data_IF_825326153253
#
_entry.id   IF_825326153253
#
_cell.length_a   1.000
_cell.length_b   1.000
_cell.length_c   1.000
_cell.angle_alpha   90.00
_cell.angle_beta   90.00
_cell.angle_gamma   90.00
#
_symmetry.space_group_name_H-M   'P 1'
#
loop_
_entity.id
_entity.type
_entity.pdbx_description
1 polymer ?
#
# COMPACT_ATOMS: atom_id res chain seq x y z
N UNK A 1 -40.48 10.62 5.90
CA UNK A 1 -39.29 10.13 6.54
C UNK A 1 -38.66 11.67 6.03
N UNK A 2 -38.26 12.70 6.74
CA UNK A 2 -37.50 13.71 6.44
C UNK A 2 -36.23 13.09 6.48
N UNK A 3 -35.28 13.06 5.23
CA UNK A 3 -34.00 13.27 5.33
C UNK A 3 -33.34 14.43 5.57
N UNK A 4 -32.55 14.92 6.30
CA UNK A 4 -31.72 15.64 6.52
C UNK A 4 -29.96 15.48 5.99
N UNK A 5 -29.58 16.15 5.15
CA UNK A 5 -28.76 16.21 4.20
C UNK A 5 -27.67 17.45 5.41
N UNK A 6 -26.27 17.24 5.17
CA UNK A 6 -25.37 17.62 5.89
C UNK A 6 -24.98 18.54 4.64
N UNK A 7 -24.89 20.08 4.73
CA UNK A 7 -24.49 20.93 3.72
C UNK A 7 -23.04 21.33 3.95
N UNK A 8 -21.99 20.44 3.41
CA UNK A 8 -20.61 20.42 3.55
C UNK A 8 -19.93 21.21 2.01
N UNK A 9 -19.22 21.98 2.28
CA UNK A 9 -18.94 22.41 0.94
C UNK A 9 -17.41 21.35 0.32
N UNK A 10 -17.63 21.51 -1.12
CA UNK A 10 -16.77 20.43 -1.55
C UNK A 10 -15.52 20.38 -1.42
N UNK A 11 -14.61 21.27 -1.17
CA UNK A 11 -13.11 21.73 -0.69
C UNK A 11 -13.27 21.10 1.02
N UNK A 12 -14.07 21.24 1.77
CA UNK A 12 -14.51 20.42 2.89
C UNK A 12 -14.95 19.46 3.41
N UNK A 13 -15.57 18.23 2.54
CA UNK A 13 -16.05 17.10 2.72
C UNK A 13 -14.56 16.55 3.02
N UNK A 14 -13.81 16.28 2.99
CA UNK A 14 -12.14 15.42 3.37
C UNK A 14 -12.16 15.57 4.76
N UNK A 15 -12.24 17.04 5.04
CA UNK A 15 -11.84 17.38 6.45
C UNK A 15 -13.18 16.78 7.56
N UNK A 16 -14.41 17.25 6.97
CA UNK A 16 -15.38 16.98 7.38
C UNK A 16 -15.34 15.42 8.25
N UNK A 17 -15.20 14.89 7.10
CA UNK A 17 -14.76 13.07 7.46
C UNK A 17 -13.73 12.60 8.00
N UNK A 18 -12.97 13.35 8.48
CA UNK A 18 -11.35 13.18 9.13
C UNK A 18 -12.11 13.35 10.66
N UNK A 19 -13.01 14.51 10.52
CA UNK A 19 -13.59 15.08 12.00
C UNK A 19 -14.33 14.05 12.74
N UNK A 20 -15.19 13.37 12.08
CA UNK A 20 -16.31 12.39 12.05
C UNK A 20 -15.51 11.00 12.21
N UNK A 21 -14.39 10.41 11.77
CA UNK A 21 -13.46 9.64 11.77
C UNK A 21 -12.98 9.79 13.60
N UNK A 22 -12.69 10.95 13.35
CA UNK A 22 -12.01 11.27 14.96
C UNK A 22 -12.74 11.26 16.17
N UNK A 23 -14.37 11.72 15.72
CA UNK A 23 -15.48 11.30 16.86
C UNK A 23 -15.42 10.03 17.60
N UNK A 24 -15.80 8.81 16.26
CA UNK A 24 -15.75 7.92 16.18
C UNK A 24 -14.77 6.87 16.96
N UNK A 25 -13.80 7.28 16.23
CA UNK A 25 -12.16 6.80 17.52
C UNK A 25 -12.57 6.92 18.94
N UNK A 26 -13.04 7.90 19.40
CA UNK A 26 -13.64 8.57 20.72
C UNK A 26 -11.97 8.46 21.59
N UNK A 27 -11.52 8.29 22.62
CA UNK A 27 -10.58 8.02 23.44
C UNK A 27 -9.10 6.99 22.87
N UNK A 28 -9.58 6.49 21.69
CA UNK A 28 -8.04 5.94 20.93
C UNK A 28 -7.26 6.98 20.59
N UNK A 29 -6.25 6.81 20.97
CA UNK A 29 -4.76 7.60 20.59
C UNK A 29 -3.65 7.00 19.77
N UNK A 30 -3.97 7.26 18.34
CA UNK A 30 -3.16 7.05 17.49
C UNK A 30 -1.77 7.38 17.60
N UNK A 31 -1.18 7.08 17.00
CA UNK A 31 0.35 7.38 17.20
C UNK A 31 0.67 8.09 15.79
N UNK A 32 0.96 9.85 15.91
CA UNK A 32 1.12 10.57 15.17
C UNK A 32 1.18 10.59 14.52
N UNK A 33 2.89 10.03 14.13
CA UNK A 33 3.31 9.61 13.08
C UNK A 33 2.85 8.44 11.38
N UNK A 34 1.31 7.65 12.15
CA UNK A 34 0.65 6.72 11.55
C UNK A 34 -0.45 7.18 11.55
N UNK A 35 -0.96 8.14 12.05
CA UNK A 35 -2.38 8.55 12.30
C UNK A 35 -3.32 8.76 10.96
N UNK A 36 -2.89 9.62 10.12
CA UNK A 36 -2.67 9.75 8.77
C UNK A 36 -3.31 8.65 7.86
N UNK A 37 -2.15 7.94 7.99
CA UNK A 37 -2.15 6.81 7.31
C UNK A 37 -3.42 5.87 7.37
N UNK A 38 -3.92 5.69 9.15
CA UNK A 38 -4.85 4.95 9.46
C UNK A 38 -6.03 5.59 8.84
N UNK A 39 -6.61 6.81 9.50
CA UNK A 39 -7.35 7.49 9.36
C UNK A 39 -7.73 7.65 7.86
N UNK A 40 -6.82 7.60 6.69
CA UNK A 40 -6.90 7.24 5.43
C UNK A 40 -7.66 6.06 5.07
N UNK A 41 -7.17 5.09 5.37
CA UNK A 41 -8.01 3.54 5.04
C UNK A 41 -9.21 3.68 5.96
N UNK A 42 -9.03 3.83 7.05
CA UNK A 42 -11.11 3.96 7.42
C UNK A 42 -11.77 4.78 6.81
N UNK A 43 -11.45 6.35 6.10
CA UNK A 43 -11.96 6.53 5.31
C UNK A 43 -12.35 6.22 3.80
N UNK A 44 -11.13 5.59 3.41
CA UNK A 44 -11.36 4.53 2.01
C UNK A 44 -12.31 3.48 2.24
N UNK A 45 -12.46 3.26 3.55
CA UNK A 45 -13.38 1.35 3.45
C UNK A 45 -14.42 2.15 4.68
N UNK A 46 -14.57 2.79 5.25
CA UNK A 46 -15.63 2.88 6.21
C UNK A 46 -15.32 1.99 7.44
N UNK A 47 -14.11 1.24 7.02
CA UNK A 47 -13.96 0.56 7.92
C UNK A 47 -12.60 0.61 9.95
N UNK A 48 -13.47 0.72 10.85
CA UNK A 48 -12.32 1.35 11.81
C UNK A 48 -11.52 0.00 12.23
N UNK A 49 -11.58 -1.32 11.95
CA UNK A 49 -10.39 -2.72 12.02
C UNK A 49 -8.78 -1.85 11.62
N UNK A 50 -9.36 -1.23 11.06
CA UNK A 50 -7.49 -0.21 10.53
C UNK A 50 -7.37 0.62 11.54
N UNK A 51 -7.43 0.52 12.38
CA UNK A 51 -7.15 1.35 13.58
C UNK A 51 -6.03 0.72 14.40
N UNK A 52 -6.86 -1.18 14.52
CA UNK A 52 -6.41 -2.11 15.20
C UNK A 52 -5.33 -2.92 14.16
N UNK A 53 -5.88 -3.44 13.12
CA UNK A 53 -5.17 -4.04 12.36
C UNK A 53 -3.82 -4.12 11.15
N UNK A 54 -3.68 -2.56 11.12
CA UNK A 54 -2.60 -2.04 10.59
C UNK A 54 -1.23 -2.33 11.71
N UNK A 55 -0.46 -2.72 10.49
CA UNK A 55 1.02 -3.42 11.89
C UNK A 55 1.83 -2.33 10.95
N UNK A 56 2.96 -1.69 11.72
CA UNK A 56 3.88 -0.94 11.11
C UNK A 56 5.17 -1.72 11.23
N UNK A 57 6.36 -1.73 10.70
CA UNK A 57 7.60 -1.94 11.20
C UNK A 57 8.37 -0.56 11.63
N UNK A 58 9.43 -0.63 12.44
CA UNK A 58 10.56 0.68 13.02
C UNK A 58 10.54 1.78 12.39
N UNK A 59 9.79 3.02 12.52
CA UNK A 59 10.34 4.14 11.89
C UNK A 59 9.89 4.31 10.66
N UNK A 60 8.91 3.15 9.82
CA UNK A 60 8.59 2.64 8.63
C UNK A 60 8.06 4.01 7.84
N UNK A 61 7.21 5.10 7.86
CA UNK A 61 7.11 6.91 7.46
C UNK A 61 7.90 7.04 7.10
N UNK A 62 8.45 7.86 8.31
CA UNK A 62 10.71 8.35 7.86
C UNK A 62 11.03 7.46 6.85
N UNK A 63 11.14 5.92 6.73
CA UNK A 63 12.17 5.37 6.29
C UNK A 63 11.33 5.47 4.19
N UNK A 64 10.00 5.30 4.51
CA UNK A 64 8.77 5.09 3.23
C UNK A 64 9.33 6.65 2.82
N UNK A 65 8.51 8.14 3.11
CA UNK A 65 9.09 9.17 3.09
C UNK A 65 10.43 9.75 2.52
N UNK A 66 11.39 9.20 3.05
CA UNK A 66 12.91 9.60 2.40
C UNK A 66 13.23 8.83 0.86
N UNK A 67 12.55 7.53 1.04
CA UNK A 67 12.46 6.50 -0.36
C UNK A 67 11.95 7.34 -1.39
N UNK A 68 11.04 7.73 -1.06
CA UNK A 68 9.87 8.50 -2.13
C UNK A 68 10.45 10.06 -2.58
N UNK A 69 11.52 10.38 -1.50
CA UNK A 69 12.05 12.22 -1.90
C UNK A 69 13.29 11.57 -2.76
N UNK A 70 14.25 10.16 -2.53
CA UNK A 70 14.84 9.56 -3.40
C UNK A 70 14.74 9.31 -4.98
N UNK A 71 13.55 9.30 -4.86
CA UNK A 71 13.01 8.89 -6.67
C UNK A 71 12.39 7.40 -6.46
N UNK A 72 12.60 6.88 -4.82
CA UNK A 72 11.68 5.11 -5.10
C UNK A 72 10.38 5.31 -6.27
N UNK A 73 10.47 4.09 -6.67
CA UNK A 73 9.37 3.63 -7.92
C UNK A 73 8.48 2.75 -6.74
N UNK A 74 7.00 2.83 -7.38
CA UNK A 74 5.62 1.53 -6.78
C UNK A 74 5.57 0.72 -8.05
N UNK A 75 5.62 -0.24 -7.34
CA UNK A 75 4.98 -1.21 -7.83
C UNK A 75 3.69 -2.42 -7.44
N UNK A 76 2.82 -2.77 -8.29
CA UNK A 76 1.87 -3.21 -7.80
C UNK A 76 1.36 -3.88 -8.67
N UNK A 77 0.06 -4.94 -7.96
CA UNK A 77 -0.17 -6.27 -8.06
C UNK A 77 -1.68 -6.08 -8.83
N UNK A 78 -2.01 -4.73 -9.12
CA UNK A 78 -2.95 -4.90 -9.90
C UNK A 78 -3.05 -3.38 -10.50
N UNK A 79 -3.85 -3.11 -11.69
CA UNK A 79 -3.55 -2.25 -12.56
C UNK A 79 -5.03 -1.21 -11.96
N UNK A 80 -5.57 -1.78 -10.37
CA UNK A 80 -6.56 -0.98 -9.99
C UNK A 80 -5.51 0.03 -8.76
N UNK A 81 -4.62 -0.84 -8.06
CA UNK A 81 -3.67 -0.31 -7.52
C UNK A 81 -2.90 0.75 -8.12
N UNK A 82 -2.54 0.50 -9.32
CA UNK A 82 -1.75 1.30 -10.25
C UNK A 82 -2.12 2.63 -10.57
N UNK A 83 -3.82 2.45 -10.65
CA UNK A 83 -4.47 3.44 -11.59
C UNK A 83 -5.22 4.70 -10.23
N UNK A 84 -4.99 3.99 -8.74
CA UNK A 84 -5.37 4.39 -7.72
C UNK A 84 -4.57 5.29 -6.64
N UNK A 85 -2.84 5.28 -7.46
CA UNK A 85 -2.09 6.01 -6.96
C UNK A 85 -1.70 7.42 -7.66
N UNK A 86 -1.49 8.41 -7.10
CA UNK A 86 -1.45 9.96 -7.33
C UNK A 86 -0.21 9.86 -8.19
N UNK A 87 -0.05 9.69 -9.26
CA UNK A 87 1.16 9.60 -10.12
C UNK A 87 2.04 10.45 -10.36
N UNK A 88 1.11 11.69 -10.47
CA UNK A 88 1.56 13.49 -10.27
C UNK A 88 2.47 13.65 -8.89
N UNK A 89 1.52 13.58 -8.24
CA UNK A 89 2.72 13.94 -6.91
C UNK A 89 3.99 13.46 -6.53
N UNK A 90 3.93 11.80 -7.12
CA UNK A 90 4.87 10.69 -7.07
C UNK A 90 5.81 11.39 -8.01
N UNK A 91 5.58 11.81 -9.47
CA UNK A 91 6.71 12.21 -10.45
C UNK A 91 7.28 13.27 -9.94
N UNK A 92 7.32 13.98 -9.24
CA UNK A 92 7.36 15.42 -8.34
C UNK A 92 9.24 14.56 -7.82
N UNK A 93 8.92 13.79 -7.20
CA UNK A 93 10.62 13.38 -6.94
C UNK A 93 11.51 12.04 -8.17
N UNK A 94 10.64 12.28 -8.84
CA UNK A 94 11.72 11.41 -9.69
C UNK A 94 11.07 9.55 -9.72
N UNK A 95 9.72 9.46 -9.14
CA UNK A 95 9.36 7.77 -8.81
C UNK A 95 8.11 7.49 -10.06
N UNK A 96 8.15 6.74 -10.61
CA UNK A 96 6.94 5.81 -11.64
C UNK A 96 6.41 4.91 -11.12
N UNK A 97 4.95 4.74 -11.15
CA UNK A 97 4.00 3.39 -10.73
C UNK A 97 4.33 2.53 -11.62
N UNK A 98 4.66 1.43 -11.35
CA UNK A 98 4.60 -0.22 -12.48
C UNK A 98 3.36 -0.86 -12.08
N UNK A 99 3.33 -1.50 -12.57
CA UNK A 99 2.36 -2.95 -12.69
C UNK A 99 2.16 -3.61 -13.59
N UNK A 100 2.77 -4.89 -13.70
CA UNK A 100 3.61 -6.20 -14.84
C UNK A 100 2.54 -6.95 -14.99
N UNK A 101 1.49 -7.26 -14.31
CA UNK A 101 0.41 -7.85 -15.03
C UNK A 101 -0.37 -8.28 -15.88
N UNK A 102 -0.23 -7.85 -16.49
CA UNK A 102 -0.83 -7.36 -18.39
C UNK A 102 0.84 -7.56 -19.09
N UNK A 103 1.77 -7.49 -19.06
CA UNK A 103 2.69 -8.02 -19.90
C UNK A 103 3.15 -9.56 -20.46
N UNK A 104 2.85 -9.63 -21.31
CA UNK A 104 2.94 -10.65 -22.03
C UNK A 104 4.04 -11.78 -22.28
N UNK A 105 5.31 -11.03 -21.66
CA UNK A 105 6.71 -11.71 -20.83
C UNK A 105 6.41 -11.73 -19.32
N UNK A 106 5.95 -11.35 -18.93
CA UNK A 106 5.05 -12.03 -17.37
C UNK A 106 4.17 -13.40 -17.86
N UNK A 107 3.44 -13.32 -18.96
CA UNK A 107 2.34 -14.17 -18.70
C UNK A 107 3.00 -15.83 -18.58
N UNK A 108 3.97 -14.98 -20.20
CA UNK A 108 4.67 -16.24 -20.65
C UNK A 108 5.60 -17.16 -19.90
N UNK A 109 6.50 -16.37 -18.90
CA UNK A 109 7.14 -16.51 -17.38
C UNK A 109 6.31 -17.18 -16.67
N UNK A 110 5.13 -16.69 -15.63
CA UNK A 110 4.92 -17.70 -15.52
C UNK A 110 3.87 -18.53 -15.98
N UNK A 111 3.50 -19.00 -16.93
CA UNK A 111 2.88 -20.18 -17.73
C UNK A 111 4.44 -21.43 -17.60
N UNK A 112 5.63 -20.84 -18.78
CA UNK A 112 6.76 -21.71 -18.22
C UNK A 112 7.06 -22.86 -16.88
N UNK A 113 6.90 -21.62 -15.48
CA UNK A 113 7.16 -22.32 -15.07
C UNK A 113 6.27 -22.22 -13.84
N UNK A 114 5.39 -22.84 -14.48
CA UNK A 114 4.28 -22.70 -13.29
C UNK A 114 3.83 -22.39 -12.04
N UNK A 115 3.58 -21.12 -12.44
CA UNK A 115 3.66 -20.05 -10.86
C UNK A 115 2.99 -19.46 -11.52
N UNK A 116 2.30 -18.03 -10.76
CA UNK A 116 1.28 -17.15 -10.97
C UNK A 116 1.98 -15.91 -11.93
N UNK A 117 1.34 -15.26 -12.35
CA UNK A 117 1.56 -13.76 -12.79
C UNK A 117 1.66 -12.53 -11.85
N UNK A 118 1.61 -12.99 -10.23
CA UNK A 118 2.12 -12.00 -9.20
C UNK A 118 3.55 -12.24 -9.14
N UNK A 119 3.87 -13.87 -9.03
CA UNK A 119 4.69 -14.22 -8.88
C UNK A 119 5.77 -13.65 -9.79
N UNK A 120 5.66 -13.76 -11.09
CA UNK A 120 6.97 -13.31 -12.20
C UNK A 120 6.61 -11.89 -12.72
N UNK A 121 5.37 -11.44 -11.76
CA UNK A 121 5.67 -9.86 -12.11
C UNK A 121 6.50 -9.00 -10.71
N UNK A 122 7.18 -9.77 -9.31
CA UNK A 122 7.76 -9.72 -8.84
C UNK A 122 9.18 -9.84 -9.22
N UNK A 123 9.42 -11.13 -9.32
CA UNK A 123 10.40 -11.04 -10.71
C UNK A 123 11.33 -10.49 -11.46
N UNK A 124 10.34 -10.17 -12.08
CA UNK A 124 10.86 -8.60 -13.47
C UNK A 124 11.13 -7.18 -12.11
N UNK A 125 10.30 -7.14 -11.73
CA UNK A 125 10.21 -6.36 -10.73
C UNK A 125 11.79 -5.85 -10.19
N UNK A 126 12.03 -7.14 -9.26
CA UNK A 126 13.46 -7.21 -9.06
C UNK A 126 14.63 -6.70 -9.31
N UNK A 127 14.36 -7.11 -11.47
CA UNK A 127 15.45 -6.34 -11.97
C UNK A 127 15.42 -4.92 -12.52
N UNK A 128 14.54 -3.86 -11.66
CA UNK A 128 14.68 -2.96 -11.51
C UNK A 128 15.83 -2.19 -10.68
N UNK A 129 16.11 -0.99 -11.83
CA UNK A 129 17.87 -0.60 -11.00
C UNK A 129 17.23 1.04 -10.35
N UNK A 130 16.44 0.69 -8.98
CA UNK A 130 15.82 2.00 -8.66
C UNK A 130 15.51 1.58 -7.46
N UNK A 131 15.47 2.18 -5.82
CA UNK A 131 15.00 2.15 -5.04
C UNK A 131 13.04 1.33 -5.23
N UNK A 132 12.49 0.79 -4.80
CA UNK A 132 11.46 0.03 -4.80
C UNK A 132 10.23 -0.03 -3.41
N UNK A 133 9.32 0.30 -3.83
CA UNK A 133 7.88 0.28 -2.81
C UNK A 133 6.68 -0.63 -3.74
N UNK A 134 6.88 -1.82 -2.83
CA UNK A 134 6.17 -2.89 -3.40
C UNK A 134 4.87 -2.68 -2.67
N UNK A 135 3.35 -2.37 -3.54
CA UNK A 135 2.38 -2.01 -3.03
C UNK A 135 0.80 -3.09 -3.28
N UNK A 136 0.97 -4.23 -2.48
CA UNK A 136 0.25 -5.85 -2.63
C UNK A 136 -1.05 -5.55 -2.39
N UNK A 137 -2.13 -5.29 -3.27
CA UNK A 137 -3.44 -5.12 -2.44
C UNK A 137 -4.23 -6.29 -2.83
N UNK A 138 -3.73 -7.70 -4.05
CA UNK A 138 -4.07 -8.89 -4.41
C UNK A 138 -3.64 -10.03 -4.28
N UNK A 139 -2.71 -10.14 -4.53
CA UNK A 139 -1.81 -11.84 -4.52
C UNK A 139 -1.12 -12.08 -3.50
N UNK A 140 -1.67 -13.07 -2.10
CA UNK A 140 -0.67 -13.40 -1.61
C UNK A 140 0.61 -13.99 -1.86
N UNK A 141 0.16 -14.46 -3.01
CA UNK A 141 1.84 -14.99 -4.33
C UNK A 141 2.89 -14.39 -4.40
N UNK A 142 2.18 -12.80 -4.22
CA UNK A 142 2.75 -11.65 -4.71
C UNK A 142 4.17 -11.49 -3.37
N UNK A 143 3.67 -11.35 -2.44
CA UNK A 143 3.79 -11.28 -0.75
C UNK A 143 5.25 -12.05 -0.31
N UNK A 144 4.67 -13.41 -0.90
CA UNK A 144 5.46 -14.87 -0.68
C UNK A 144 6.84 -14.91 -1.60
N UNK A 145 6.21 -14.33 -3.00
CA UNK A 145 7.71 -14.05 -3.87
C UNK A 145 8.66 -12.75 -3.46
N UNK A 146 7.70 -11.97 -2.70
CA UNK A 146 8.99 -11.13 -1.96
C UNK A 146 9.87 -10.79 -0.88
N UNK A 147 9.23 -12.26 -0.19
CA UNK A 147 10.16 -12.96 0.88
C UNK A 147 11.32 -13.44 0.63
N UNK A 148 11.01 -14.50 -0.43
CA UNK A 148 12.04 -15.21 -0.87
C UNK A 148 12.62 -14.80 -1.88
N UNK A 149 12.62 -13.46 -2.62
CA UNK A 149 13.73 -12.79 -3.26
C UNK A 149 14.78 -12.09 -2.01
N UNK A 150 14.14 -11.62 -0.99
CA UNK A 150 14.68 -10.92 0.43
C UNK A 150 15.38 -11.93 0.66
N UNK A 151 15.19 -13.05 1.23
CA UNK A 151 15.87 -14.29 1.78
C UNK A 151 17.10 -14.73 1.34
N UNK A 152 16.45 -14.75 -0.18
CA UNK A 152 18.25 -15.13 -1.10
C UNK A 152 18.82 -13.61 -1.34
N UNK A 153 18.71 -12.35 -0.67
CA UNK A 153 19.41 -11.60 -1.00
C UNK A 153 19.58 -10.65 -2.25
N UNK A 154 18.66 -11.22 -3.17
CA UNK A 154 18.34 -11.09 -4.75
C UNK A 154 17.34 -9.65 -4.73
N UNK A 155 16.71 -9.03 -3.53
CA UNK A 155 15.90 -7.73 -3.22
C UNK A 155 16.31 -7.23 -2.32
N UNK A 156 15.86 -5.98 -2.15
CA UNK A 156 16.68 -5.02 -0.88
C UNK A 156 15.47 -4.08 -0.86
N UNK A 157 14.10 -3.85 -0.76
CA UNK A 157 13.17 -2.87 -1.05
C UNK A 157 12.89 -1.69 -0.05
N UNK A 158 12.77 -0.79 -0.34
CA UNK A 158 12.53 0.01 0.62
C UNK A 158 11.23 0.40 1.54
N UNK A 159 10.02 -0.35 1.34
CA UNK A 159 9.36 -1.10 1.67
C UNK A 159 8.08 -1.47 0.99
N UNK A 160 7.51 -2.26 1.61
CA UNK A 160 6.17 -3.48 1.73
C UNK A 160 5.06 -2.85 2.49
N UNK A 161 3.98 -2.49 1.12
CA UNK A 161 3.20 -2.51 1.82
C UNK A 161 1.66 -3.61 1.67
N UNK A 162 1.63 -4.59 2.45
CA UNK A 162 0.94 -5.73 2.45
C UNK A 162 0.00 -6.30 3.06
N UNK A 163 -1.26 -5.82 1.78
CA UNK A 163 -2.54 -5.40 2.18
C UNK A 163 -3.29 -6.07 1.45
N UNK A 164 -2.86 -7.63 0.76
CA UNK A 164 -3.90 -8.39 0.03
C UNK A 164 -5.02 -9.11 1.02
N UNK A 165 -6.31 -8.27 0.21
CA UNK A 165 -7.52 -9.13 0.60
C UNK A 165 -8.09 -10.17 0.03
N UNK A 166 -8.45 -11.07 1.12
CA UNK A 166 -8.76 -12.46 0.75
C UNK A 166 -8.84 -13.66 1.49
N UNK A 167 -8.94 -14.83 1.56
CA UNK A 167 -9.14 -15.94 2.04
C UNK A 167 -7.99 -17.01 2.14
N UNK A 168 -7.18 -17.36 1.19
CA UNK A 168 -6.35 -18.78 0.93
C UNK A 168 -4.97 -17.47 0.91
N UNK A 169 -4.42 -18.21 1.95
CA UNK A 169 -2.87 -17.92 1.88
C UNK A 169 -2.49 -16.60 2.64
N UNK A 170 -3.78 -15.67 2.34
CA UNK A 170 -3.53 -14.34 2.45
C UNK A 170 -3.01 -13.68 4.42
N UNK A 171 -3.73 -14.40 4.91
CA UNK A 171 -2.71 -14.14 6.67
C UNK A 171 -1.32 -14.66 6.80
N UNK A 172 -1.47 -15.76 6.06
CA UNK A 172 -0.02 -16.69 6.11
C UNK A 172 0.94 -16.05 5.14
N UNK A 173 0.53 -15.03 4.07
CA UNK A 173 1.49 -14.41 3.57
C UNK A 173 2.07 -13.00 4.04
N UNK A 174 1.17 -12.30 4.77
CA UNK A 174 1.16 -11.20 5.84
C UNK A 174 2.19 -11.51 6.90
N UNK A 175 1.61 -12.56 7.50
CA UNK A 175 2.58 -12.74 8.38
C UNK A 175 4.13 -13.41 8.06
N UNK A 176 4.24 -13.83 7.08
CA UNK A 176 5.53 -13.95 6.40
C UNK A 176 6.52 -12.40 6.04
N UNK A 177 5.73 -12.11 5.43
CA UNK A 177 6.39 -10.63 4.81
C UNK A 177 6.79 -9.61 6.15
N UNK A 178 5.95 -9.81 7.67
CA UNK A 178 6.25 -9.32 8.81
C UNK A 178 7.40 -9.56 9.50
N UNK A 179 8.16 -10.89 8.92
CA UNK A 179 8.88 -11.33 9.86
C UNK A 179 10.45 -11.28 8.77
N UNK A 180 10.09 -10.49 7.48
CA UNK A 180 11.46 -10.20 7.12
C UNK A 180 12.35 -9.05 7.33
N UNK A 181 13.49 -8.76 7.30
CA UNK A 181 13.94 -7.29 8.05
C UNK A 181 14.13 -6.71 6.67
N UNK A 182 12.83 -5.67 6.68
CA UNK A 182 12.83 -4.63 5.58
C UNK A 182 11.19 -4.24 6.33
N UNK A 183 11.51 -2.73 5.74
CA UNK A 183 10.58 -1.48 6.38
C UNK A 183 8.82 -2.21 5.49
N UNK A 184 7.93 -2.58 6.42
CA UNK A 184 6.56 -3.03 5.96
C UNK A 184 5.39 -1.89 6.42
N UNK A 185 4.28 -2.27 5.88
CA UNK A 185 2.98 -1.75 6.44
C UNK A 185 2.15 -2.62 5.83
N UNK A 186 1.62 -3.30 6.94
CA UNK A 186 0.54 -4.60 6.77
C UNK A 186 -0.93 -4.65 7.22
N UNK A 187 -2.06 -4.87 7.10
CA UNK A 187 -2.99 -5.19 7.34
C UNK A 187 -2.88 -6.02 7.84
N UNK A 188 -3.14 -6.78 8.88
CA UNK A 188 -3.10 -8.09 9.75
C UNK A 188 -4.44 -8.74 9.34
N UNK A 189 -4.75 -9.61 9.55
CA UNK A 189 -6.04 -10.56 9.21
C UNK A 189 -6.04 -10.60 7.38
N UNK A 190 -7.55 -10.57 7.29
CA UNK A 190 -8.05 -10.71 6.12
C UNK A 190 -8.28 -9.34 4.99
N UNK A 191 -8.36 -8.51 5.43
CA UNK A 191 -8.71 -7.02 5.39
C UNK A 191 -7.65 -6.54 4.38
N UNK A 192 -8.34 -5.48 3.36
CA UNK A 192 -7.21 -5.46 2.73
C UNK A 192 -7.66 -4.88 1.40
N UNK A 193 -7.02 -4.74 0.08
CA UNK A 193 -7.51 -4.63 -1.46
C UNK A 193 -6.75 -3.55 -2.14
N UNK A 194 -6.57 -3.79 -3.38
CA UNK A 194 -5.80 -2.64 -4.13
C UNK A 194 -6.12 -1.03 -3.78
N UNK A 195 -7.60 -0.79 -3.08
CA UNK A 195 -7.94 0.84 -2.66
C UNK A 195 -6.81 0.81 -1.87
N UNK A 196 -6.72 -0.09 -0.25
CA UNK A 196 -5.68 0.47 0.44
C UNK A 196 -4.34 -0.08 0.61
N UNK A 197 -4.31 -0.29 -0.56
CA UNK A 197 -2.67 -0.30 -1.13
C UNK A 197 -2.65 1.51 -1.96
N UNK A 198 -3.13 1.23 -2.94
CA UNK A 198 -3.03 3.21 -3.34
C UNK A 198 -3.37 3.93 -2.29
N UNK A 199 -4.42 3.97 -1.20
CA UNK A 199 -4.80 5.19 0.04
C UNK A 199 -3.41 4.91 1.09
N UNK A 200 -2.67 3.76 1.30
CA UNK A 200 -1.65 3.83 1.83
C UNK A 200 -0.25 4.67 1.31
N UNK A 201 -0.39 4.80 -0.20
CA UNK A 201 0.74 5.17 -1.04
C UNK A 201 0.35 6.49 -0.97
N UNK A 202 -0.66 6.82 -1.40
CA UNK A 202 -0.74 8.75 -1.35
C UNK A 202 -1.26 9.29 -0.27
N UNK A 203 -1.11 8.27 1.14
CA UNK A 203 -1.01 9.44 2.19
C UNK A 203 0.28 9.11 2.58
N UNK A 204 1.39 8.20 2.56
CA UNK A 204 2.47 8.76 2.29
C UNK A 204 3.21 10.12 1.76
N UNK A 205 2.88 9.92 0.16
CA UNK A 205 2.65 11.12 -0.93
C UNK A 205 2.38 12.49 -0.14
N UNK A 206 1.02 12.41 0.68
CA UNK A 206 0.28 14.02 0.93
C UNK A 206 1.01 14.20 2.68
N UNK A 207 1.66 13.28 3.13
CA UNK A 207 2.91 13.81 4.07
C UNK A 207 3.66 14.48 4.20
N UNK A 208 4.26 14.24 2.85
CA UNK A 208 5.52 14.61 2.36
C UNK A 208 5.38 16.14 1.75
N UNK A 209 3.87 16.49 0.63
CA UNK A 209 3.64 17.48 0.07
C UNK A 209 2.65 17.35 0.04
N UNK A 210 1.66 18.14 0.94
CA UNK A 210 -0.16 18.36 0.65
C UNK A 210 -0.72 18.83 -0.41
N UNK A 211 0.18 19.45 -1.66
CA UNK A 211 -0.33 19.73 -2.79
C UNK A 211 -0.79 18.63 -3.70
N UNK A 212 -2.43 18.42 -4.12
CA UNK A 212 -3.41 17.14 -4.36
C UNK A 212 -3.48 17.37 -5.82
N UNK A 213 -3.14 18.41 -6.61
CA UNK A 213 -3.44 18.99 -7.79
C UNK A 213 -3.00 17.97 -8.84
#
# INVERSE_FOLDING_TARGET
MNIELENVKPRDIERRSFEIITEELGDRKLDPDKELIIKRCIHTSADFEYADSLCFSDNVVAKAMDAIRQGACIVTDTQMGRSGINKRALARYGGEVYCFMSDEDVAATAKANGTTRATASMDKAAQLDKPLIFAIGNAPTALVRLYELIEEGKLNPALIIGVPVGFVNVVQSKELIMKADVPYIVARGRKGGSNIAACICNALLYMIDDRRD
#
